data_IF_723294234732
#
_entry.id   IF_723294234732
#
_cell.length_a   1.000
_cell.length_b   1.000
_cell.length_c   1.000
_cell.angle_alpha   90.00
_cell.angle_beta   90.00
_cell.angle_gamma   90.00
#
_symmetry.space_group_name_H-M   'P 1'
#
loop_
_entity.id
_entity.type
_entity.pdbx_description
1 polymer ?
#
# COMPACT_ATOMS: atom_id res chain seq x y z
N UNK A 1 -22.49 5.84 -5.63
CA UNK A 1 -23.73 6.09 -5.86
C UNK A 1 -24.69 6.95 -5.18
N UNK A 2 -25.47 7.08 -5.91
CA UNK A 2 -26.92 7.84 -5.38
C UNK A 2 -28.14 7.58 -5.98
N UNK A 3 -29.47 6.77 -5.31
CA UNK A 3 -30.62 6.43 -6.38
C UNK A 3 -31.70 7.84 -5.70
N UNK A 4 -31.62 8.59 -6.86
CA UNK A 4 -32.88 9.30 -6.65
C UNK A 4 -34.23 9.22 -7.96
N UNK A 5 -35.12 9.66 -7.14
CA UNK A 5 -36.67 9.37 -7.74
C UNK A 5 -36.61 11.01 -8.21
N UNK A 6 -37.22 11.44 -9.38
CA UNK A 6 -37.50 12.70 -10.16
C UNK A 6 -38.88 12.79 -10.49
N UNK A 7 -39.69 13.95 -9.58
CA UNK A 7 -40.74 14.28 -10.39
C UNK A 7 -40.86 15.31 -11.12
N UNK A 8 -41.17 15.33 -12.47
CA UNK A 8 -41.40 16.67 -13.20
C UNK A 8 -42.59 16.70 -14.35
N UNK A 9 -42.88 18.02 -14.72
CA UNK A 9 -44.21 18.28 -14.99
C UNK A 9 -45.11 18.69 -14.34
N UNK A 10 -45.47 20.18 -14.18
CA UNK A 10 -46.60 20.56 -13.86
C UNK A 10 -47.53 21.16 -15.04
N UNK A 11 -48.99 20.49 -14.72
CA UNK A 11 -49.39 20.72 -15.98
C UNK A 11 -50.66 21.23 -15.21
N UNK A 12 -51.17 22.51 -15.45
CA UNK A 12 -52.82 23.58 -14.80
C UNK A 12 -52.43 24.26 -13.65
N UNK A 13 -52.54 25.60 -13.64
CA UNK A 13 -52.63 25.85 -12.00
C UNK A 13 -53.50 25.59 -11.47
N UNK A 14 -54.82 25.09 -12.32
CA UNK A 14 -56.21 24.51 -11.69
C UNK A 14 -56.36 23.70 -10.62
N UNK A 15 -55.42 22.23 -10.94
CA UNK A 15 -55.48 21.31 -10.44
C UNK A 15 -53.99 20.64 -9.70
N UNK A 16 -53.07 21.43 -9.68
CA UNK A 16 -51.94 21.43 -9.34
C UNK A 16 -51.05 20.16 -9.68
N UNK A 17 -49.72 19.87 -9.04
CA UNK A 17 -49.56 18.00 -9.23
C UNK A 17 -48.76 17.58 -7.86
N UNK A 18 -49.20 16.02 -8.25
CA UNK A 18 -48.78 15.06 -6.92
C UNK A 18 -48.69 13.58 -7.70
N UNK A 19 -47.71 13.56 -6.50
CA UNK A 19 -47.00 12.06 -6.76
C UNK A 19 -46.39 11.48 -5.39
N UNK A 20 -46.91 10.23 -5.50
CA UNK A 20 -47.17 9.24 -4.25
C UNK A 20 -46.04 8.15 -4.80
N UNK A 21 -45.34 7.98 -3.80
CA UNK A 21 -44.44 6.60 -3.72
C UNK A 21 -44.72 5.87 -2.56
N UNK A 22 -45.01 4.28 -2.77
CA UNK A 22 -44.89 3.28 -1.13
C UNK A 22 -44.05 2.27 -2.27
N UNK A 23 -43.52 1.64 -0.56
CA UNK A 23 -43.06 -0.01 -1.20
C UNK A 23 -41.46 0.26 -2.00
N UNK A 24 -40.96 0.99 -1.64
CA UNK A 24 -39.40 1.40 -2.00
C UNK A 24 -38.30 -0.11 -1.80
N UNK A 25 -38.80 -1.06 -2.22
CA UNK A 25 -37.85 -2.20 -2.01
C UNK A 25 -36.86 -2.41 -2.91
N UNK A 26 -35.43 -2.01 -2.04
CA UNK A 26 -34.07 -2.25 -2.54
C UNK A 26 -33.47 -3.42 -2.05
N UNK A 27 -33.32 -4.61 -2.72
CA UNK A 27 -32.37 -5.69 -2.82
C UNK A 27 -31.29 -5.75 -3.30
N UNK A 28 -30.10 -5.54 -2.67
CA UNK A 28 -28.85 -5.90 -3.39
C UNK A 28 -27.33 -6.91 -2.61
N UNK A 29 -27.00 -7.07 -2.53
CA UNK A 29 -25.59 -7.64 -1.85
C UNK A 29 -24.99 -6.35 -1.09
N UNK A 30 -24.73 -5.48 -0.07
CA UNK A 30 -24.07 -4.21 -0.15
C UNK A 30 -22.40 -4.95 0.08
N UNK A 31 -21.57 -4.44 -0.19
CA UNK A 31 -20.35 -4.25 -0.12
C UNK A 31 -20.36 -3.85 1.22
N UNK A 32 -19.99 -4.85 2.03
CA UNK A 32 -19.11 -4.13 3.58
C UNK A 32 -17.99 -3.17 3.36
N UNK A 33 -17.51 -2.14 3.82
CA UNK A 33 -16.22 -1.48 3.54
C UNK A 33 -15.68 -1.74 5.19
N UNK A 34 -15.19 -3.23 4.85
CA UNK A 34 -14.18 -3.30 6.06
C UNK A 34 -12.83 -2.62 5.89
N UNK A 35 -12.87 -2.30 6.59
CA UNK A 35 -11.52 -1.76 6.96
C UNK A 35 -10.58 -2.53 7.44
N UNK A 36 -10.13 -3.34 6.44
CA UNK A 36 -8.86 -3.96 6.17
C UNK A 36 -7.60 -3.14 5.75
N UNK A 37 -7.88 -2.60 5.90
CA UNK A 37 -6.15 -1.34 6.03
C UNK A 37 -6.35 -1.62 7.21
N UNK A 38 -6.58 -1.64 8.14
CA UNK A 38 -6.35 -2.00 9.80
C UNK A 38 -6.58 -3.41 10.44
N UNK A 39 -6.58 -4.31 9.34
CA UNK A 39 -6.72 -5.74 9.83
C UNK A 39 -5.65 -6.50 10.86
N UNK A 40 -4.58 -5.82 10.79
CA UNK A 40 -3.72 -5.78 11.97
C UNK A 40 -3.30 -5.38 12.72
N UNK A 41 -4.39 -3.65 12.99
CA UNK A 41 -4.23 -2.76 14.04
C UNK A 41 -3.10 -1.79 13.65
N UNK A 42 -1.94 -1.92 15.02
CA UNK A 42 -1.13 -1.11 14.89
C UNK A 42 -1.06 0.00 14.66
N UNK A 43 0.20 1.31 14.72
CA UNK A 43 0.14 1.59 14.56
C UNK A 43 0.65 2.66 13.35
N UNK A 44 0.70 4.12 12.63
CA UNK A 44 1.02 4.32 11.37
C UNK A 44 2.43 4.27 11.50
N UNK A 45 3.31 4.05 10.78
CA UNK A 45 4.70 4.49 9.84
C UNK A 45 4.58 6.11 10.16
N UNK A 46 4.99 6.58 10.62
CA UNK A 46 5.60 8.07 10.46
C UNK A 46 6.20 8.79 9.14
N UNK A 47 5.56 9.99 9.18
CA UNK A 47 5.43 10.67 7.79
C UNK A 47 7.03 11.04 7.39
N UNK A 48 7.52 11.59 6.85
CA UNK A 48 8.73 11.58 6.50
C UNK A 48 9.53 12.63 7.58
N UNK A 49 10.69 12.29 8.38
CA UNK A 49 11.02 12.78 9.71
C UNK A 49 12.61 12.93 9.41
N UNK A 50 13.03 14.39 9.51
CA UNK A 50 14.19 15.25 9.68
C UNK A 50 15.04 14.23 10.47
N UNK A 51 16.06 13.25 10.01
CA UNK A 51 17.18 13.07 10.58
C UNK A 51 17.98 13.62 10.09
N UNK A 52 19.79 13.75 11.35
CA UNK A 52 20.88 13.99 10.76
C UNK A 52 20.91 12.83 9.73
N UNK A 53 22.06 13.26 9.01
CA UNK A 53 22.80 12.27 7.54
C UNK A 53 23.30 11.21 8.43
N UNK A 54 23.10 10.13 8.12
CA UNK A 54 23.39 8.76 8.81
C UNK A 54 24.94 8.60 8.23
N UNK A 55 25.80 7.77 9.12
CA UNK A 55 27.29 7.84 9.35
C UNK A 55 27.54 6.77 8.98
N UNK A 56 26.68 5.69 9.33
CA UNK A 56 26.65 4.13 8.80
C UNK A 56 25.63 3.56 8.06
N UNK A 57 25.63 2.28 7.38
CA UNK A 57 24.49 1.82 6.26
C UNK A 57 23.77 0.80 7.77
N UNK A 58 23.85 0.83 8.67
CA UNK A 58 23.17 0.23 9.79
C UNK A 58 22.11 0.51 10.48
N UNK A 59 22.33 2.07 10.32
CA UNK A 59 21.30 3.13 10.71
C UNK A 59 19.90 3.34 10.21
N UNK A 60 20.25 2.56 8.69
CA UNK A 60 18.79 2.03 8.05
C UNK A 60 18.33 0.98 7.70
N UNK A 61 18.57 0.02 8.66
CA UNK A 61 18.23 -1.08 9.63
C UNK A 61 17.28 -1.00 10.28
N UNK A 62 15.68 -1.23 9.99
CA UNK A 62 14.85 -1.23 10.44
C UNK A 62 14.28 -2.08 11.62
N UNK A 63 15.45 -2.55 12.78
CA UNK A 63 14.92 -4.26 13.35
C UNK A 63 13.94 -3.38 14.73
N UNK A 64 13.99 -2.56 15.59
CA UNK A 64 13.39 -2.30 16.57
C UNK A 64 12.01 -1.60 16.43
N UNK A 65 11.44 -1.30 15.11
CA UNK A 65 10.39 -0.51 14.41
C UNK A 65 9.90 0.63 15.83
N UNK A 66 11.19 1.57 15.65
CA UNK A 66 11.11 2.94 16.79
C UNK A 66 10.99 3.95 16.12
N UNK A 67 10.44 5.21 16.48
CA UNK A 67 10.85 6.44 15.79
C UNK A 67 12.07 6.63 15.23
N UNK A 68 13.12 5.48 15.64
CA UNK A 68 14.73 6.40 14.92
C UNK A 68 14.74 5.44 13.57
N UNK A 69 13.83 4.58 13.38
CA UNK A 69 14.28 4.38 11.87
C UNK A 69 13.67 4.98 10.75
N UNK A 70 14.68 4.93 10.21
CA UNK A 70 14.84 6.08 9.08
C UNK A 70 14.15 5.38 8.23
N UNK A 71 12.67 5.18 8.15
CA UNK A 71 11.79 4.35 7.13
C UNK A 71 10.55 5.03 7.50
N UNK A 72 9.86 5.74 6.61
CA UNK A 72 8.56 6.74 6.64
C UNK A 72 7.71 6.41 5.33
N UNK A 73 6.63 6.89 5.39
CA UNK A 73 5.18 7.04 4.88
C UNK A 73 4.86 8.06 4.04
N UNK A 74 4.84 7.88 2.37
CA UNK A 74 4.94 9.15 1.70
C UNK A 74 3.28 10.43 1.69
N UNK A 75 2.23 9.01 1.73
CA UNK A 75 0.93 9.95 1.63
C UNK A 75 0.43 9.07 3.53
N UNK A 76 -0.70 10.28 3.77
CA UNK A 76 -1.53 9.76 4.70
C UNK A 76 -2.99 9.32 3.24
N UNK A 77 -2.86 8.38 3.13
CA UNK A 77 -4.43 7.85 1.55
C UNK A 77 -4.88 6.78 2.87
N UNK A 78 -5.96 6.05 1.71
CA UNK A 78 -6.45 4.55 2.26
C UNK A 78 -5.95 4.03 2.35
N UNK A 79 -4.63 3.88 1.85
CA UNK A 79 -3.95 2.64 2.07
C UNK A 79 -2.31 3.35 2.60
N UNK A 80 -2.74 3.34 3.93
CA UNK A 80 -1.44 3.80 5.39
C UNK A 80 -0.81 2.45 5.25
N UNK A 81 0.88 2.60 5.14
CA UNK A 81 1.50 1.80 5.80
C UNK A 81 1.96 1.91 7.72
N UNK A 82 1.59 0.55 8.05
CA UNK A 82 1.22 0.34 9.92
C UNK A 82 2.61 -0.47 10.13
N UNK A 83 2.81 0.01 11.58
CA UNK A 83 3.53 -0.77 12.09
C UNK A 83 2.74 -1.80 12.92
N UNK A 84 2.86 -3.62 12.94
CA UNK A 84 1.81 -4.24 14.05
C UNK A 84 3.24 -5.16 14.37
N UNK A 85 2.37 -6.16 15.59
CA UNK A 85 3.14 -7.29 15.76
C UNK A 85 2.07 -8.33 15.89
N UNK A 86 0.73 -7.99 15.33
CA UNK A 86 -0.81 -8.59 15.72
C UNK A 86 -0.64 -9.66 14.27
N UNK A 87 -1.05 -10.91 14.65
CA UNK A 87 -1.12 -11.83 13.34
C UNK A 87 -2.66 -12.35 13.67
N UNK A 88 -3.69 -11.35 14.36
CA UNK A 88 -5.16 -11.77 14.13
C UNK A 88 -5.45 -11.75 12.57
N UNK A 89 -6.19 -12.97 12.03
CA UNK A 89 -6.35 -13.16 10.65
C UNK A 89 -5.68 -13.27 9.84
N UNK A 90 -4.23 -13.61 9.86
CA UNK A 90 -2.88 -14.11 9.37
C UNK A 90 -3.28 -15.12 8.34
N UNK A 91 -4.44 -16.33 8.80
CA UNK A 91 -4.79 -17.21 7.85
C UNK A 91 -5.69 -16.68 6.87
N UNK A 92 -6.82 -15.81 7.42
CA UNK A 92 -7.53 -15.27 6.04
C UNK A 92 -7.15 -14.47 5.05
N UNK A 93 -5.84 -13.77 5.45
CA UNK A 93 -4.92 -12.17 4.34
C UNK A 93 -4.13 -13.25 3.61
N UNK A 94 -3.53 -13.78 4.06
CA UNK A 94 -1.89 -14.38 3.27
C UNK A 94 -2.13 -15.47 3.20
N UNK A 95 -2.97 -16.45 3.52
CA UNK A 95 -2.80 -17.97 3.46
C UNK A 95 -1.61 -19.18 3.62
N UNK A 96 -0.23 -17.95 3.78
CA UNK A 96 0.93 -18.88 4.32
C UNK A 96 0.64 -19.17 5.76
N UNK A 97 1.49 -20.66 5.89
CA UNK A 97 1.61 -20.99 7.05
C UNK A 97 2.83 -20.74 7.97
N UNK A 98 3.78 -19.98 7.32
CA UNK A 98 5.04 -19.42 8.13
C UNK A 98 4.12 -17.67 7.96
N UNK A 99 4.58 -17.49 9.60
CA UNK A 99 4.24 -16.01 9.82
C UNK A 99 5.68 -15.16 9.93
N UNK A 100 5.65 -13.89 10.78
CA UNK A 100 6.84 -13.31 10.94
C UNK A 100 7.00 -13.40 12.52
N UNK A 101 8.32 -13.35 12.72
CA UNK A 101 8.52 -13.26 14.26
C UNK A 101 8.41 -11.71 14.92
N UNK A 102 7.38 -11.52 15.78
CA UNK A 102 8.02 -10.20 15.95
C UNK A 102 7.16 -8.76 15.46
N UNK A 103 7.76 -8.03 15.22
CA UNK A 103 6.99 -6.44 14.97
C UNK A 103 7.48 -6.55 13.32
N UNK A 104 6.50 -5.87 12.49
CA UNK A 104 5.89 -5.87 11.14
C UNK A 104 5.83 -4.30 10.58
N UNK A 105 6.53 -4.15 9.60
CA UNK A 105 5.49 -3.40 8.07
C UNK A 105 4.30 -4.08 7.87
N UNK A 106 3.52 -3.44 7.55
CA UNK A 106 2.11 -3.80 6.30
C UNK A 106 1.62 -2.85 5.94
N UNK A 107 0.79 -2.85 4.59
CA UNK A 107 0.18 -2.37 3.82
C UNK A 107 -1.17 -3.13 3.62
N UNK A 108 -2.12 -3.20 3.67
CA UNK A 108 -3.39 -3.77 2.83
C UNK A 108 -4.05 -2.66 1.94
N UNK A 109 -4.12 -3.01 0.58
CA UNK A 109 -4.93 -2.32 -0.51
C UNK A 109 -6.27 -3.02 -0.51
N UNK A 110 -7.29 -1.69 -0.51
CA UNK A 110 -9.04 -2.30 -0.66
C UNK A 110 -8.53 -2.15 -2.08
N UNK A 111 -9.37 -2.88 -2.77
CA UNK A 111 -10.34 -2.91 -4.07
C UNK A 111 -10.78 -1.44 -4.81
N UNK A 112 -11.28 -1.29 -3.41
CA UNK A 112 -12.16 0.31 -3.54
C UNK A 112 -10.64 1.71 -3.06
N UNK A 113 -9.43 0.93 -2.46
CA UNK A 113 -8.55 2.36 -1.93
C UNK A 113 -8.64 3.26 -3.97
N UNK A 114 -8.90 4.35 -3.29
CA UNK A 114 -8.37 5.14 -4.59
C UNK A 114 -6.79 5.17 -4.55
N UNK A 115 -6.24 5.48 -5.83
CA UNK A 115 -4.56 5.73 -6.06
C UNK A 115 -4.51 7.56 -6.04
N UNK A 116 -3.24 7.45 -5.96
CA UNK A 116 -1.87 6.65 -5.69
C UNK A 116 -2.15 6.15 -4.22
N UNK A 117 -1.45 4.95 -4.26
CA UNK A 117 -1.34 4.37 -2.83
C UNK A 117 -0.13 4.96 -2.28
N UNK A 118 0.26 4.57 -0.91
CA UNK A 118 1.16 5.13 0.04
C UNK A 118 2.34 4.29 -0.17
N UNK A 119 3.88 4.72 -0.21
CA UNK A 119 5.17 3.89 -0.18
C UNK A 119 5.55 4.63 0.99
N UNK A 120 6.26 3.11 1.47
CA UNK A 120 7.34 2.87 2.41
C UNK A 120 8.66 3.43 1.79
N UNK A 121 9.62 4.37 2.29
CA UNK A 121 10.79 4.82 1.86
C UNK A 121 11.35 4.51 3.06
N UNK A 122 12.78 4.90 2.84
CA UNK A 122 14.12 5.26 3.37
C UNK A 122 14.21 6.73 3.12
N UNK A 123 14.76 6.81 4.40
CA UNK A 123 15.37 8.09 4.29
C UNK A 123 16.43 8.61 3.34
N UNK A 124 16.97 9.72 2.82
CA UNK A 124 17.68 9.83 1.76
C UNK A 124 19.19 9.31 2.22
N UNK A 125 19.77 8.02 1.11
CA UNK A 125 21.47 7.49 1.27
C UNK A 125 22.21 8.48 0.47
N UNK A 126 23.14 9.23 1.41
CA UNK A 126 24.09 10.12 0.55
C UNK A 126 24.45 9.82 -0.74
N UNK A 127 25.28 8.47 -0.23
CA UNK A 127 25.95 7.64 -1.35
C UNK A 127 26.62 6.21 -0.54
N UNK A 128 26.92 5.59 -1.59
CA UNK A 128 27.44 4.21 -0.92
C UNK A 128 28.63 3.87 -2.15
N UNK A 129 29.94 3.53 -1.07
CA UNK A 129 31.08 3.22 -2.06
C UNK A 129 31.65 1.56 -2.35
N UNK A 130 30.32 1.03 -2.00
CA UNK A 130 30.49 -0.31 -2.32
C UNK A 130 29.25 -0.93 -3.00
N UNK A 131 28.89 -1.92 -3.45
CA UNK A 131 27.36 -2.74 -4.48
C UNK A 131 26.87 -2.53 -2.69
N UNK A 132 25.55 -1.73 -3.01
CA UNK A 132 24.57 -1.97 -1.72
C UNK A 132 23.47 -2.79 -2.01
N UNK A 133 23.33 -3.51 -0.51
CA UNK A 133 22.28 -4.84 -0.82
C UNK A 133 21.46 -4.85 -0.03
N UNK A 134 19.93 -4.70 0.12
CA UNK A 134 18.93 -4.96 1.11
C UNK A 134 18.72 -6.34 1.17
N UNK A 135 18.64 -6.37 2.41
CA UNK A 135 17.82 -7.88 2.80
C UNK A 135 17.25 -7.77 3.58
N UNK A 136 15.67 -8.92 3.41
CA UNK A 136 14.76 -8.72 4.25
C UNK A 136 13.90 -9.66 4.11
N UNK A 137 13.30 -10.12 5.07
CA UNK A 137 12.26 -10.85 4.85
C UNK A 137 10.30 -10.45 4.59
N UNK A 138 9.64 -11.38 3.64
CA UNK A 138 7.68 -10.24 3.70
C UNK A 138 6.94 -11.11 3.37
N UNK A 139 5.96 -11.17 2.92
CA UNK A 139 4.72 -12.12 2.87
C UNK A 139 4.06 -11.11 1.97
N UNK A 140 3.15 -11.64 0.79
CA UNK A 140 2.57 -11.42 0.06
C UNK A 140 0.86 -12.13 0.45
N UNK A 141 -0.16 -11.21 0.42
CA UNK A 141 -0.96 -11.78 0.07
C UNK A 141 -1.40 -12.70 -1.29
N UNK A 142 -2.66 -13.36 -1.77
CA UNK A 142 -2.49 -13.44 -2.83
C UNK A 142 -3.08 -12.66 -3.64
N UNK A 143 -2.68 -12.49 -5.35
CA UNK A 143 -2.55 -12.05 -6.31
C UNK A 143 -1.68 -10.45 -6.24
N UNK A 144 -0.87 -9.97 -4.86
CA UNK A 144 -0.27 -9.12 -4.80
C UNK A 144 0.70 -8.68 -5.36
N UNK A 145 1.11 -7.72 -5.77
CA UNK A 145 2.12 -7.15 -6.85
C UNK A 145 3.10 -6.21 -5.86
N UNK A 146 4.03 -6.33 -5.01
CA UNK A 146 4.98 -5.55 -5.23
C UNK A 146 6.16 -5.52 -5.59
N UNK A 147 6.48 -3.75 -5.49
CA UNK A 147 7.90 -3.64 -6.31
C UNK A 147 8.89 -2.91 -5.16
N UNK A 148 10.07 -2.49 -5.44
CA UNK A 148 11.39 -2.12 -4.66
C UNK A 148 12.22 -1.59 -6.04
N UNK A 149 12.07 0.12 -5.32
CA UNK A 149 12.89 1.03 -6.71
C UNK A 149 13.64 1.73 -5.63
N UNK A 150 15.13 1.44 -5.87
CA UNK A 150 15.98 2.91 -5.92
C UNK A 150 15.80 4.02 -7.11
N UNK A 151 15.23 5.19 -6.14
CA UNK A 151 15.58 6.36 -6.69
C UNK A 151 16.06 7.54 -6.42
N UNK A 152 16.50 8.45 -7.41
CA UNK A 152 17.20 9.50 -6.77
C UNK A 152 16.76 10.76 -5.85
N UNK A 153 17.31 11.43 -5.23
CA UNK A 153 16.44 12.52 -4.62
C UNK A 153 15.59 13.01 -4.85
N UNK A 154 15.27 13.22 -6.74
CA UNK A 154 14.52 13.59 -7.21
C UNK A 154 13.06 12.95 -7.88
N UNK A 155 13.54 11.65 -7.23
CA UNK A 155 12.54 10.86 -7.29
C UNK A 155 12.71 10.34 -8.95
N UNK A 156 13.47 10.04 -9.98
CA UNK A 156 13.51 9.55 -10.95
C UNK A 156 14.30 7.76 -10.30
N UNK A 157 13.38 7.06 -10.70
CA UNK A 157 13.99 5.57 -11.22
C UNK A 157 14.74 5.42 -12.02
N UNK A 158 16.11 4.45 -10.65
CA UNK A 158 17.19 4.01 -10.82
C UNK A 158 17.10 2.85 -11.47
N UNK A 159 16.75 2.01 -10.29
CA UNK A 159 16.32 0.24 -10.52
C UNK A 159 15.27 0.22 -9.67
N UNK A 160 14.55 -1.36 -10.28
CA UNK A 160 13.49 -1.90 -9.48
C UNK A 160 13.61 -3.15 -9.42
N UNK A 161 13.32 -4.03 -8.70
CA UNK A 161 12.82 -5.34 -8.78
C UNK A 161 11.16 -5.80 -8.01
N UNK A 162 10.63 -6.57 -8.80
CA UNK A 162 9.17 -7.32 -7.82
C UNK A 162 9.58 -8.36 -7.73
N UNK A 163 8.71 -7.97 -6.38
CA UNK A 163 8.66 -9.36 -5.55
C UNK A 163 7.87 -10.35 -5.78
N UNK A 164 8.53 -11.80 -5.86
CA UNK A 164 7.83 -12.44 -6.14
C UNK A 164 6.67 -13.75 -5.25
N UNK A 165 5.95 -14.31 -5.15
CA UNK A 165 5.38 -15.04 -4.10
C UNK A 165 5.84 -16.03 -4.07
N UNK A 166 6.48 -16.61 -4.76
CA UNK A 166 7.74 -18.05 -5.05
C UNK A 166 8.39 -17.77 -3.40
N UNK A 167 9.39 -16.53 -3.83
CA UNK A 167 10.41 -16.24 -2.90
C UNK A 167 10.13 -15.68 -1.61
N UNK A 168 8.46 -15.59 -0.90
CA UNK A 168 8.48 -15.30 0.43
C UNK A 168 8.47 -16.92 1.06
N UNK A 169 8.46 -17.02 2.71
CA UNK A 169 9.13 -15.50 3.37
C UNK A 169 10.52 -14.88 3.17
N UNK A 170 11.05 -15.28 2.00
CA UNK A 170 12.86 -15.26 1.67
C UNK A 170 13.99 -15.72 2.79
N UNK A 171 14.62 -15.27 3.42
CA UNK A 171 15.11 -13.77 2.92
C UNK A 171 15.49 -13.43 1.54
N UNK A 172 15.11 -12.43 0.91
CA UNK A 172 15.87 -11.81 0.05
C UNK A 172 16.60 -10.65 -0.17
N UNK A 173 17.17 -10.99 -1.31
CA UNK A 173 18.95 -9.44 -0.99
C UNK A 173 18.60 -8.90 -2.92
N UNK A 174 18.40 -7.85 -2.14
CA UNK A 174 18.13 -7.24 -3.66
C UNK A 174 19.14 -5.86 -3.56
N UNK A 175 20.25 -5.83 -4.51
CA UNK A 175 21.29 -4.97 -4.98
C UNK A 175 20.75 -3.89 -5.49
N UNK A 176 21.55 -3.20 -4.93
CA UNK A 176 21.19 -1.50 -5.10
C UNK A 176 22.00 -1.06 -6.43
N UNK A 177 21.82 -1.16 -7.89
CA UNK A 177 22.34 -0.67 -8.64
C UNK A 177 22.79 1.04 -8.60
N UNK A 178 23.39 1.66 -8.13
CA UNK A 178 23.74 3.28 -7.65
C UNK A 178 24.94 3.18 -8.40
N UNK A 179 25.16 4.87 -8.88
CA UNK A 179 26.24 5.74 -9.57
C UNK A 179 26.70 5.48 -7.65
N UNK A 180 27.91 5.52 -7.73
CA UNK A 180 28.48 5.22 -6.19
C UNK A 180 28.47 7.18 -5.48
N UNK A 181 28.26 7.99 -6.29
CA UNK A 181 28.09 9.68 -5.57
C UNK A 181 27.04 10.54 -5.40
N UNK A 182 25.81 9.14 -6.15
CA UNK A 182 24.59 10.26 -6.28
C UNK A 182 23.00 9.84 -4.96
N UNK A 183 22.88 10.77 -4.20
CA UNK A 183 21.88 9.98 -3.19
C UNK A 183 20.72 9.45 -3.46
N UNK A 184 20.66 8.17 -3.06
CA UNK A 184 18.93 7.82 -3.56
C UNK A 184 18.37 7.15 -2.33
N UNK A 185 16.96 6.90 -2.49
CA UNK A 185 16.62 6.08 -1.52
C UNK A 185 15.37 4.93 -2.09
N UNK A 186 15.65 4.01 -0.91
CA UNK A 186 14.77 2.74 -1.28
C UNK A 186 13.74 3.05 -1.29
N UNK A 187 12.27 2.67 -1.86
CA UNK A 187 10.71 2.56 -2.17
C UNK A 187 10.19 1.19 -2.08
N UNK A 188 9.26 1.06 -1.32
CA UNK A 188 8.15 -0.11 -1.41
C UNK A 188 7.18 0.34 -2.18
N UNK A 189 6.51 0.07 -3.35
CA UNK A 189 5.41 0.23 -3.78
C UNK A 189 4.47 -0.79 -4.25
N UNK A 190 3.22 -0.83 -3.85
CA UNK A 190 2.07 -2.19 -4.22
C UNK A 190 1.57 -1.61 -5.78
N UNK A 191 2.16 -2.28 -6.78
CA UNK A 191 1.61 -2.02 -8.43
C UNK A 191 0.44 -2.87 -8.28
N UNK A 192 -0.60 -2.05 -8.78
CA UNK A 192 -2.24 -2.42 -9.35
C UNK A 192 -1.93 -3.37 -10.33
N UNK A 193 -1.89 -4.47 -10.61
CA UNK A 193 -2.01 -5.29 -11.64
C UNK A 193 -2.63 -4.27 -12.94
N UNK A 194 -2.71 -3.99 -13.99
CA UNK A 194 -3.75 -3.30 -14.93
C UNK A 194 -4.34 -4.73 -15.18
N UNK A 195 -5.79 -4.54 -14.78
CA UNK A 195 -6.75 -5.10 -14.96
C UNK A 195 -6.88 -6.21 -16.53
N UNK A 196 -6.35 -7.74 -15.98
CA UNK A 196 -6.13 -8.49 -17.53
C UNK A 196 -6.84 -8.43 -18.14
N UNK A 197 -6.83 -7.69 -19.62
CA UNK A 197 -8.03 -7.95 -20.46
C UNK A 197 -8.65 -9.44 -20.57
N UNK A 198 -9.02 -10.16 -20.24
CA UNK A 198 -9.83 -11.06 -20.60
C UNK A 198 -9.95 -10.79 -22.02
N UNK A 199 -9.50 -11.06 -22.65
CA UNK A 199 -9.93 -11.17 -24.23
C UNK A 199 -10.06 -12.32 -24.70
N UNK A 200 -11.07 -12.67 -24.59
CA UNK A 200 -12.34 -14.00 -24.71
C UNK A 200 -12.64 -14.48 -26.46
N UNK A 201 -11.48 -14.77 -26.98
CA UNK A 201 -11.15 -15.00 -28.56
C UNK A 201 -12.78 -15.86 -28.95
N UNK A 202 -13.92 -15.28 -29.80
CA UNK A 202 -15.33 -16.01 -29.89
C UNK A 202 -14.43 -17.64 -30.61
#
# INVERSE_FOLDING_TARGET
>A
FRIGIRAFRLQDESLGSFAMISDIEYRADVCLQTRFSRIFGGRLVPPVLWHDIAATASEYSCVDFNINCRWSSTLAATSEWRVSNHLKKWDEVIGSRTRPSGTFFYQFVDTMAEKPYSFLQSDLIPCTSRISSLSFRYWLGPGTQVQICAVTALNVVISCVYLSEADSPGPVNVDVDTPSEDPFRVKFRYCSLPLAYFSFSK
#
